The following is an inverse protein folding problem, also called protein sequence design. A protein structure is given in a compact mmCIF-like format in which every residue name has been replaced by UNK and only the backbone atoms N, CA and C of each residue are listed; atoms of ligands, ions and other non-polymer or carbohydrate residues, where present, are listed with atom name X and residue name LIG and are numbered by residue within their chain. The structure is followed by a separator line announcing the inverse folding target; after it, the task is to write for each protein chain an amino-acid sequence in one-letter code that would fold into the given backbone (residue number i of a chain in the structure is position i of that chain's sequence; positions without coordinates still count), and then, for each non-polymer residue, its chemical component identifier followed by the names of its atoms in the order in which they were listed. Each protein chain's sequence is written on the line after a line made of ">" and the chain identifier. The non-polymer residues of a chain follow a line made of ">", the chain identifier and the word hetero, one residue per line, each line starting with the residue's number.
data_IF_571039490018
#
_entry.id   IF_571039490018
#
_cell.length_a   1.000
_cell.length_b   1.000
_cell.length_c   1.000
_cell.angle_alpha   90.00
_cell.angle_beta   90.00
_cell.angle_gamma   90.00
#
_symmetry.space_group_name_H-M   'P 1'
#
loop_
_entity.id
_entity.type
_entity.pdbx_description
1 polymer ?
#
# COMPACT_ATOMS: atom_id res chain seq x y z
N UNK A 1 13.45 -22.33 0.76
CA UNK A 1 12.72 -22.72 1.81
C UNK A 1 11.66 -21.83 2.28
N UNK A 2 11.54 -20.69 2.38
CA UNK A 2 10.17 -19.88 2.97
C UNK A 2 8.65 -20.30 2.17
N UNK A 3 8.65 -20.57 1.16
CA UNK A 3 7.82 -21.48 0.59
C UNK A 3 7.28 -22.76 1.24
N UNK A 4 8.22 -23.43 1.83
CA UNK A 4 8.06 -24.68 2.37
C UNK A 4 7.61 -24.26 3.14
N UNK A 5 7.79 -23.31 4.36
CA UNK A 5 7.23 -23.04 5.65
C UNK A 5 5.95 -22.69 5.61
N UNK A 6 5.70 -21.86 4.27
CA UNK A 6 4.32 -21.11 4.34
C UNK A 6 3.31 -22.59 3.77
N UNK A 7 3.46 -23.57 2.79
CA UNK A 7 3.55 -24.68 2.68
C UNK A 7 2.83 -25.70 3.20
N UNK A 8 4.05 -25.85 4.95
CA UNK A 8 3.82 -26.27 6.44
C UNK A 8 2.28 -25.79 6.94
N UNK A 9 2.34 -24.24 7.06
CA UNK A 9 1.33 -23.54 7.60
C UNK A 9 -0.31 -23.54 6.47
N UNK A 10 -0.17 -24.04 5.76
CA UNK A 10 -1.64 -24.20 4.80
C UNK A 10 -1.51 -25.59 5.03
N UNK A 11 -0.95 -26.82 5.33
CA UNK A 11 -1.48 -27.74 5.43
C UNK A 11 -1.63 -28.20 6.54
N UNK A 12 -1.16 -27.30 7.81
CA UNK A 12 -1.54 -27.62 9.21
C UNK A 12 -2.75 -26.42 9.14
N UNK A 13 -3.91 -26.07 8.14
CA UNK A 13 -5.20 -24.96 8.19
C UNK A 13 -4.59 -23.66 9.09
N UNK A 14 -3.74 -23.23 9.15
CA UNK A 14 -3.69 -22.06 9.54
C UNK A 14 -3.60 -20.84 8.66
N UNK A 15 -3.42 -20.52 7.37
CA UNK A 15 -4.17 -19.77 6.68
C UNK A 15 -5.68 -20.30 6.32
N UNK A 16 -6.44 -19.03 6.00
CA UNK A 16 -7.55 -19.14 5.74
C UNK A 16 -7.87 -18.98 4.32
N UNK A 17 -7.13 -18.18 3.21
CA UNK A 17 -7.23 -17.74 1.98
C UNK A 17 -8.44 -16.79 1.96
N UNK A 18 -9.18 -16.49 2.45
CA UNK A 18 -10.08 -15.16 2.80
C UNK A 18 -9.81 -14.18 2.19
N UNK A 19 -9.39 -13.84 3.76
CA UNK A 19 -8.44 -12.01 3.59
C UNK A 19 -6.95 -12.04 3.83
N UNK A 20 -6.35 -11.11 3.01
CA UNK A 20 -5.43 -10.83 3.48
C UNK A 20 -4.86 -9.32 3.49
N UNK A 21 -4.01 -9.12 4.72
CA UNK A 21 -3.82 -7.55 4.80
C UNK A 21 -1.95 -7.27 4.62
N UNK A 22 -2.08 -6.32 4.03
CA UNK A 22 -0.58 -5.60 3.47
C UNK A 22 -0.31 -4.61 4.18
N UNK A 23 0.92 -4.45 4.44
CA UNK A 23 1.42 -3.62 5.48
C UNK A 23 3.24 -3.31 4.94
N UNK A 24 3.72 -2.00 5.50
CA UNK A 24 5.34 -2.18 5.28
C UNK A 24 5.54 -1.57 6.54
N UNK A 25 7.24 -1.70 6.81
CA UNK A 25 8.04 -1.33 8.09
C UNK A 25 9.20 -0.93 7.61
N UNK A 26 9.42 0.16 7.69
CA UNK A 26 10.72 0.73 7.70
C UNK A 26 12.24 -0.11 8.72
N UNK A 27 12.57 -0.70 7.89
CA UNK A 27 14.19 -0.87 8.96
C UNK A 27 15.03 -0.22 8.69
N UNK A 28 16.42 0.34 9.82
CA UNK A 28 17.40 1.04 9.68
C UNK A 28 17.91 0.13 8.98
N UNK A 29 18.97 0.85 7.63
CA UNK A 29 19.64 0.14 6.90
C UNK A 29 21.11 0.38 7.49
N UNK A 30 22.39 -0.81 7.12
CA UNK A 30 23.53 -0.56 7.58
C UNK A 30 24.11 0.23 6.52
N UNK A 31 23.96 1.57 6.63
CA UNK A 31 23.99 3.01 6.10
C UNK A 31 24.81 3.73 7.10
N UNK A 32 25.87 4.58 6.90
CA UNK A 32 26.60 6.02 7.88
C UNK A 32 25.79 6.82 7.17
N UNK A 33 25.25 7.88 8.12
CA UNK A 33 24.88 9.10 7.98
C UNK A 33 25.74 9.93 7.31
N UNK A 34 27.10 10.04 8.14
CA UNK A 34 27.85 10.81 8.15
C UNK A 34 28.87 10.68 6.98
N UNK A 35 29.02 9.81 6.50
CA UNK A 35 29.58 9.28 5.10
C UNK A 35 28.65 9.19 3.75
N UNK A 36 27.40 9.83 3.94
CA UNK A 36 26.46 10.05 2.80
C UNK A 36 27.25 11.43 1.90
N UNK A 37 26.71 10.85 0.68
CA UNK A 37 26.89 12.31 -0.50
C UNK A 37 25.82 12.67 -0.31
N UNK A 38 25.36 14.03 -1.05
CA UNK A 38 24.47 14.61 -1.88
C UNK A 38 24.07 13.43 -3.02
N UNK A 39 22.49 13.31 -3.15
CA UNK A 39 22.00 12.61 -4.21
C UNK A 39 22.62 12.97 -5.48
N UNK A 40 22.93 14.55 -6.08
CA UNK A 40 23.25 15.13 -7.18
C UNK A 40 24.91 14.39 -7.61
N UNK A 41 25.72 14.08 -6.48
CA UNK A 41 26.35 13.65 -6.34
C UNK A 41 27.01 12.03 -6.71
N UNK A 42 25.98 11.14 -6.99
CA UNK A 42 25.82 9.38 -7.00
C UNK A 42 25.88 9.70 -8.66
N UNK A 43 26.79 8.92 -9.08
CA UNK A 43 26.67 8.53 -10.05
C UNK A 43 25.75 7.59 -10.49
N UNK A 44 24.79 6.98 -11.61
CA UNK A 44 24.29 5.75 -11.46
C UNK A 44 25.09 5.41 -12.56
N UNK A 45 25.78 5.36 -13.28
CA UNK A 45 26.62 4.83 -14.38
C UNK A 45 28.66 4.45 -13.91
N UNK A 46 28.14 4.19 -12.86
CA UNK A 46 29.61 4.12 -12.20
C UNK A 46 30.30 2.40 -12.80
N UNK A 47 31.11 2.41 -12.64
CA UNK A 47 31.70 1.06 -13.47
C UNK A 47 31.68 -0.43 -11.99
N UNK A 48 30.90 -1.20 -12.44
CA UNK A 48 30.91 -2.64 -11.35
C UNK A 48 31.57 -2.87 -10.91
N UNK A 49 33.28 -3.13 -11.92
CA UNK A 49 34.42 -3.78 -11.72
C UNK A 49 35.21 -2.85 -10.27
N UNK A 50 35.33 -3.71 -9.57
CA UNK A 50 35.86 -2.78 -8.30
C UNK A 50 35.12 -1.97 -7.13
N UNK A 51 33.52 -2.07 -7.49
CA UNK A 51 32.19 -1.75 -6.70
C UNK A 51 32.18 -2.92 -5.80
N UNK A 52 31.97 -2.11 -4.59
CA UNK A 52 31.36 -3.37 -3.20
C UNK A 52 30.21 -4.36 -3.58
N UNK A 53 29.75 -5.45 -3.73
CA UNK A 53 28.72 -6.12 -3.83
C UNK A 53 27.26 -5.50 -3.70
N UNK A 54 26.72 -4.86 -2.39
CA UNK A 54 25.90 -3.86 -2.33
C UNK A 54 25.66 -2.70 -3.86
N UNK A 55 26.84 -2.09 -4.01
CA UNK A 55 26.95 -1.35 -5.19
C UNK A 55 26.29 -2.08 -6.61
N UNK A 56 26.99 -3.22 -6.61
CA UNK A 56 26.76 -3.75 -7.84
C UNK A 56 25.23 -4.23 -7.97
N UNK A 57 24.89 -5.10 -6.79
CA UNK A 57 23.42 -5.34 -6.58
C UNK A 57 22.63 -4.41 -6.98
N UNK A 58 22.50 -2.91 -6.48
CA UNK A 58 22.01 -1.86 -6.27
C UNK A 58 21.98 -1.58 -8.39
N UNK A 59 23.06 -1.29 -8.83
CA UNK A 59 23.18 -1.21 -10.53
C UNK A 59 22.84 -1.97 -11.06
N UNK A 60 22.51 -3.07 -10.79
CA UNK A 60 21.80 -4.62 -11.49
C UNK A 60 20.01 -4.30 -11.44
N UNK A 61 20.06 -3.22 -10.30
CA UNK A 61 18.78 -3.60 -10.22
C UNK A 61 17.68 -2.20 -10.34
N UNK A 62 18.72 -1.22 -11.25
CA UNK A 62 18.38 0.78 -11.59
C UNK A 62 17.15 0.28 -12.40
N UNK A 63 16.55 -0.66 -12.91
CA UNK A 63 14.77 -0.70 -13.46
C UNK A 63 14.55 -1.05 -13.32
N UNK A 64 14.83 -1.73 -11.49
CA UNK A 64 13.42 -2.46 -11.03
C UNK A 64 12.56 -1.47 -9.72
N UNK A 65 11.68 -1.77 -10.34
CA UNK A 65 10.85 -0.67 -9.66
C UNK A 65 10.70 -0.55 -8.14
N UNK A 66 11.25 -1.82 -7.48
CA UNK A 66 11.34 -1.91 -5.88
C UNK A 66 12.24 -0.92 -5.78
N UNK A 67 13.27 -0.87 -6.55
CA UNK A 67 14.57 0.14 -6.26
C UNK A 67 14.92 1.02 -7.21
N UNK A 68 15.61 0.94 -8.56
CA UNK A 68 16.37 2.31 -9.14
C UNK A 68 15.26 2.91 -9.77
N UNK A 69 14.55 1.92 -10.14
CA UNK A 69 13.00 2.61 -10.58
C UNK A 69 11.80 3.35 -9.85
N UNK A 70 12.06 2.35 -8.53
CA UNK A 70 10.53 3.08 -7.46
C UNK A 70 10.32 4.56 -7.86
N UNK A 71 11.64 5.60 -8.13
CA UNK A 71 11.43 7.07 -8.33
C UNK A 71 12.34 7.30 -8.96
N UNK A 72 11.48 8.72 -9.59
CA UNK A 72 12.66 9.78 -10.79
C UNK A 72 13.16 10.71 -10.14
N UNK A 73 12.71 10.89 -8.60
CA UNK A 73 13.05 12.06 -7.74
C UNK A 73 15.01 11.81 -7.42
N UNK A 74 15.59 12.31 -7.63
CA UNK A 74 17.08 12.69 -7.16
C UNK A 74 17.09 12.54 -5.25
N UNK A 75 17.69 11.64 -4.81
CA UNK A 75 17.36 11.90 -3.02
C UNK A 75 17.96 12.52 -2.74
N UNK A 76 18.11 13.57 -1.63
CA UNK A 76 18.96 14.13 -1.21
C UNK A 76 20.13 13.41 -0.81
N UNK A 77 19.87 12.55 -0.15
CA UNK A 77 21.67 11.98 0.24
C UNK A 77 21.51 10.89 -0.01
N UNK A 78 22.72 9.88 -0.92
CA UNK A 78 23.01 8.55 -0.80
C UNK A 78 24.22 8.20 -0.11
N UNK A 79 23.77 7.09 0.05
CA UNK A 79 24.97 6.24 1.01
C UNK A 79 25.97 5.78 0.02
N UNK A 80 27.04 5.82 -0.35
CA UNK A 80 28.21 5.46 -0.55
C UNK A 80 28.47 3.65 -0.85
N UNK A 81 28.22 3.44 0.57
CA UNK A 81 28.38 1.81 0.90
C UNK A 81 27.16 0.84 0.04
N UNK A 82 25.73 1.43 0.45
CA UNK A 82 24.37 0.88 0.22
C UNK A 82 23.46 2.08 -0.26
N UNK A 83 23.86 2.35 -1.64
CA UNK A 83 22.90 2.99 -2.20
C UNK A 83 21.46 3.32 -2.64
N UNK A 84 21.24 1.77 -2.47
CA UNK A 84 19.59 1.15 -2.47
C UNK A 84 18.75 1.91 -0.99
N UNK A 85 19.54 1.89 -0.23
CA UNK A 85 19.19 2.20 1.29
C UNK A 85 18.53 3.56 0.60
N UNK A 86 17.09 4.27 1.38
CA UNK A 86 16.31 5.24 0.99
C UNK A 86 17.37 6.59 1.90
N UNK A 87 16.98 7.30 1.99
CA UNK A 87 17.06 8.35 3.03
C UNK A 87 15.75 9.07 3.27
N UNK A 88 15.02 8.66 4.45
CA UNK A 88 13.91 8.92 4.58
C UNK A 88 13.90 9.53 6.14
N UNK A 89 12.77 10.17 6.60
CA UNK A 89 12.48 10.62 7.89
C UNK A 89 11.56 9.87 8.78
N UNK A 90 11.74 9.77 9.86
CA UNK A 90 10.53 9.00 10.53
C UNK A 90 9.56 10.14 11.00
N UNK A 91 8.28 9.86 11.58
CA UNK A 91 7.64 10.77 12.24
C UNK A 91 8.30 10.96 13.69
N UNK A 92 8.57 12.41 14.31
CA UNK A 92 9.57 12.65 15.56
C UNK A 92 10.54 11.89 15.57
N UNK A 93 11.58 11.58 14.76
CA UNK A 93 13.05 11.44 14.85
C UNK A 93 13.71 11.71 14.01
N UNK A 94 15.64 12.03 13.71
CA UNK A 94 16.12 12.58 12.89
C UNK A 94 16.03 11.30 11.80
N UNK A 95 16.07 11.54 10.97
CA UNK A 95 16.25 11.09 9.17
C UNK A 95 17.33 10.59 9.20
N UNK A 96 16.94 8.59 8.60
CA UNK A 96 17.97 7.87 8.39
C UNK A 96 17.85 7.02 7.07
N UNK A 97 18.97 5.84 6.84
CA UNK A 97 18.81 5.04 5.53
C UNK A 97 17.83 3.71 6.64
N UNK A 98 17.43 3.73 5.30
CA UNK A 98 16.09 2.70 5.72
C UNK A 98 15.74 1.85 3.94
N UNK A 99 15.49 0.28 4.39
CA UNK A 99 14.61 -0.39 3.32
C UNK A 99 13.12 -0.57 4.53
N UNK A 100 12.29 -0.90 3.13
CA UNK A 100 10.84 -0.95 3.50
C UNK A 100 10.44 -2.65 3.12
N UNK A 101 10.29 -2.93 4.64
CA UNK A 101 9.99 -4.56 4.84
C UNK A 101 8.43 -4.65 4.58
N UNK A 102 8.37 -5.21 3.58
CA UNK A 102 6.94 -5.05 3.12
C UNK A 102 6.32 -6.89 3.15
N UNK A 103 4.61 -7.17 4.14
CA UNK A 103 4.75 -8.21 4.41
C UNK A 103 3.18 -8.41 3.51
N UNK A 104 3.07 -9.40 2.82
CA UNK A 104 1.33 -9.94 2.62
C UNK A 104 1.37 -10.66 3.40
N UNK A 105 -0.07 -10.93 4.44
CA UNK A 105 -0.73 -11.72 5.49
C UNK A 105 -1.70 -12.22 5.45
N UNK A 106 -1.82 -13.50 5.82
CA UNK A 106 -3.25 -14.09 5.96
C UNK A 106 -3.76 -13.45 7.34
N UNK A 107 -4.96 -13.05 7.86
CA UNK A 107 -5.34 -12.34 8.74
C UNK A 107 -5.93 -13.54 9.45
N UNK A 108 -6.29 -14.96 9.03
CA UNK A 108 -6.88 -16.16 10.26
C UNK A 108 -5.98 -16.29 11.12
N UNK A 109 -4.41 -16.38 11.29
CA UNK A 109 -3.86 -16.12 12.09
C UNK A 109 -2.51 -15.55 12.24
N UNK A 110 -2.38 -14.85 11.35
CA UNK A 110 -1.43 -14.31 10.93
C UNK A 110 0.25 -14.70 10.05
N UNK A 111 -0.01 -15.39 9.27
CA UNK A 111 0.72 -15.98 8.45
C UNK A 111 1.52 -15.33 7.49
N UNK A 112 2.57 -15.00 7.45
CA UNK A 112 3.39 -13.91 6.79
C UNK A 112 3.20 -15.22 5.01
N UNK A 113 2.47 -14.58 4.07
CA UNK A 113 2.39 -15.53 2.73
C UNK A 113 3.12 -15.05 1.81
N UNK A 114 3.89 -13.94 2.07
CA UNK A 114 4.83 -13.73 1.02
C UNK A 114 5.67 -12.20 1.76
N UNK A 115 6.91 -11.87 1.19
CA UNK A 115 8.01 -11.16 1.83
C UNK A 115 8.30 -10.41 0.68
N UNK A 116 8.66 -8.63 0.55
CA UNK A 116 9.51 -8.31 -0.59
C UNK A 116 10.43 -7.09 0.15
N UNK A 117 11.71 -6.81 0.39
CA UNK A 117 12.60 -5.28 0.38
C UNK A 117 12.03 -4.56 -0.70
N UNK A 118 11.93 -3.23 -0.38
CA UNK A 118 11.97 -2.12 -1.37
C UNK A 118 12.78 -1.16 -1.01
N UNK A 119 12.62 0.05 -2.10
CA UNK A 119 12.88 1.12 -1.05
C UNK A 119 12.12 2.00 -0.26
N UNK A 120 12.62 2.68 0.60
CA UNK A 120 11.56 2.82 1.71
C UNK A 120 11.22 4.29 0.71
N UNK A 121 10.03 4.03 0.11
CA UNK A 121 9.42 4.77 -1.34
C UNK A 121 8.23 4.42 -1.09
N UNK A 122 7.02 4.81 -1.36
CA UNK A 122 5.28 4.73 -1.51
C UNK A 122 4.92 4.09 -2.36
N UNK A 123 5.36 4.41 -3.75
CA UNK A 123 5.49 3.77 -5.12
C UNK A 123 5.44 2.15 -5.29
N UNK A 124 7.06 2.29 -4.61
CA UNK A 124 7.57 0.96 -4.36
C UNK A 124 7.47 -0.10 -3.44
N UNK A 125 6.78 0.66 -2.08
CA UNK A 125 5.80 -0.09 -1.48
C UNK A 125 4.61 -0.74 -1.88
N UNK A 126 3.75 0.03 -2.50
CA UNK A 126 2.09 -0.21 -3.48
C UNK A 126 2.61 -1.19 -4.49
N UNK A 127 3.63 -1.40 -5.15
CA UNK A 127 3.98 -1.98 -5.93
C UNK A 127 4.52 -3.23 -6.15
N UNK A 128 5.09 -3.58 -5.00
CA UNK A 128 5.16 -4.87 -3.62
C UNK A 128 3.97 -5.49 -3.65
N UNK A 129 3.24 -4.82 -2.86
CA UNK A 129 1.84 -5.23 -2.75
C UNK A 129 1.33 -6.04 -3.90
N UNK A 130 1.18 -5.62 -4.69
CA UNK A 130 0.84 -6.32 -5.96
C UNK A 130 1.74 -7.32 -6.68
N UNK A 131 3.25 -7.38 -6.74
CA UNK A 131 3.64 -8.67 -7.17
C UNK A 131 3.70 -9.39 -5.96
N UNK A 132 3.57 -9.48 -4.38
CA UNK A 132 3.22 -10.46 -3.64
C UNK A 132 1.98 -11.37 -3.79
N UNK A 133 0.81 -10.13 -4.11
CA UNK A 133 -0.45 -10.84 -4.42
C UNK A 133 -0.44 -12.53 -5.59
N UNK A 134 0.11 -11.23 -6.58
CA UNK A 134 0.47 -12.36 -7.58
C UNK A 134 1.60 -13.65 -7.40
N UNK A 135 2.70 -13.61 -6.95
CA UNK A 135 3.40 -14.34 -6.35
C UNK A 135 2.67 -15.58 -5.36
N UNK A 136 1.64 -15.27 -4.42
CA UNK A 136 1.36 -15.91 -3.67
C UNK A 136 -0.34 -16.51 -4.52
N UNK A 137 -0.49 -15.91 -4.83
CA UNK A 137 -1.24 -16.50 -6.35
C UNK A 137 -0.88 -17.69 -7.10
N UNK A 138 0.52 -17.30 -7.83
CA UNK A 138 0.71 -18.12 -8.24
C UNK A 138 1.59 -19.67 -7.74
N UNK A 139 2.04 -19.17 -6.45
CA UNK A 139 3.09 -20.34 -5.74
C UNK A 139 2.35 -21.37 -4.85
N UNK A 140 0.65 -20.61 -4.45
CA UNK A 140 -0.20 -21.31 -3.81
C UNK A 140 -1.25 -21.60 -3.99
N UNK A 141 -1.83 -21.03 -5.54
CA UNK A 141 -3.16 -20.99 -5.84
C UNK A 141 -4.52 -20.61 -4.65
N UNK A 142 -3.79 -19.56 -4.19
CA UNK A 142 -4.32 -19.15 -3.43
C UNK A 142 -4.66 -17.26 -3.57
N UNK A 143 -6.25 -16.74 -3.98
CA UNK A 143 -5.93 -15.28 -3.98
C UNK A 143 -7.68 -14.71 -2.95
N UNK A 144 -7.22 -13.58 -2.12
CA UNK A 144 -7.58 -13.69 -0.90
C UNK A 144 -9.25 -12.92 -1.53
N UNK A 145 -10.48 -13.27 -1.13
CA UNK A 145 -11.48 -12.21 -1.32
C UNK A 145 -11.57 -11.17 -0.75
N UNK A 146 -10.99 -10.41 0.23
CA UNK A 146 -10.94 -9.12 0.22
C UNK A 146 -9.01 -8.71 1.00
N UNK A 147 -8.72 -7.74 1.00
CA UNK A 147 -7.39 -7.36 0.74
C UNK A 147 -8.00 -5.57 1.83
N UNK A 148 -6.95 -6.23 2.87
CA UNK A 148 -7.05 -4.76 3.92
C UNK A 148 -5.42 -4.03 3.80
N UNK A 149 -5.62 -2.66 3.98
CA UNK A 149 -4.65 -1.94 3.67
C UNK A 149 -4.83 -0.71 4.31
N UNK A 150 -3.90 0.16 4.19
CA UNK A 150 -3.70 1.45 4.97
C UNK A 150 -4.29 2.17 4.25
N UNK A 151 -4.66 4.09 4.15
CA UNK A 151 -4.74 4.80 2.97
C UNK A 151 -3.62 4.95 1.93
N UNK A 152 -2.29 4.66 2.03
CA UNK A 152 -1.35 4.49 1.15
C UNK A 152 -1.57 4.09 -0.19
N UNK A 153 -2.03 2.75 0.03
CA UNK A 153 -3.19 1.84 -0.80
C UNK A 153 -4.27 2.17 -1.75
N UNK A 154 -4.70 3.52 -1.04
CA UNK A 154 -6.35 3.60 -1.89
C UNK A 154 -6.09 4.47 -2.56
N UNK A 155 -5.09 4.25 -3.73
CA UNK A 155 -4.96 5.13 -5.13
C UNK A 155 -6.14 4.84 -5.66
N UNK A 156 -6.45 5.78 -6.96
CA UNK A 156 -7.66 4.89 -7.86
C UNK A 156 -7.20 3.98 -8.29
N UNK A 157 -5.48 4.04 -9.61
CA UNK A 157 -5.24 2.52 -10.11
C UNK A 157 -4.84 1.73 -9.07
N UNK A 158 -4.49 2.09 -8.07
CA UNK A 158 -4.43 0.71 -6.81
C UNK A 158 -5.78 -0.29 -6.96
N UNK A 159 -6.99 0.76 -6.05
CA UNK A 159 -7.82 0.30 -5.73
C UNK A 159 -8.73 -0.88 -7.20
N UNK A 160 -8.53 0.44 -8.21
CA UNK A 160 -9.02 -0.45 -9.54
C UNK A 160 -8.19 -1.65 -10.33
N UNK A 161 -7.00 -1.94 -10.03
CA UNK A 161 -6.20 -3.63 -10.39
C UNK A 161 -6.72 -4.50 -9.30
N UNK A 162 -7.01 -3.98 -8.14
CA UNK A 162 -7.66 -4.86 -6.72
C UNK A 162 -9.12 -5.21 -7.31
N UNK A 163 -9.79 -3.81 -7.54
CA UNK A 163 -11.34 -4.24 -7.91
C UNK A 163 -11.79 -5.13 -9.28
N UNK A 164 -10.58 -4.44 -10.46
CA UNK A 164 -11.28 -4.92 -11.83
C UNK A 164 -10.04 -5.76 -12.04
N UNK A 165 -8.70 -5.84 -11.98
CA UNK A 165 -8.03 -6.78 -12.53
C UNK A 165 -8.34 -8.01 -11.47
N UNK A 166 -8.19 -7.89 -10.33
CA UNK A 166 -8.12 -9.12 -9.68
C UNK A 166 -9.32 -9.98 -8.53
N UNK A 167 -10.45 -8.64 -8.75
CA UNK A 167 -11.68 -9.32 -8.32
C UNK A 167 -11.69 -9.31 -7.33
N UNK A 168 -10.52 -9.02 -6.42
CA UNK A 168 -10.65 -8.56 -4.57
C UNK A 168 -11.28 -7.42 -4.11
N UNK A 169 -12.15 -7.52 -3.00
CA UNK A 169 -12.99 -6.31 -2.30
C UNK A 169 -12.04 -5.40 -1.84
N UNK A 170 -11.89 -3.92 -1.73
CA UNK A 170 -10.78 -3.31 -1.24
C UNK A 170 -11.55 -2.83 0.04
N UNK A 171 -10.62 -3.23 1.19
CA UNK A 171 -11.07 -2.51 2.41
C UNK A 171 -9.59 -1.85 2.90
N UNK A 172 -9.67 -1.10 1.91
CA UNK A 172 -8.82 0.07 1.98
C UNK A 172 -9.50 1.19 1.95
N UNK A 173 -8.94 2.38 3.03
CA UNK A 173 -9.40 3.83 3.04
C UNK A 173 -9.06 4.33 1.05
N UNK A 174 -9.59 5.18 1.31
CA UNK A 174 -10.02 5.95 -0.34
C UNK A 174 -8.90 7.17 -0.01
N UNK A 175 -8.06 7.38 -0.88
CA UNK A 175 -7.24 8.45 -1.09
C UNK A 175 -8.20 9.88 -1.63
N UNK A 176 -8.75 10.24 -0.97
CA UNK A 176 -9.54 11.28 -1.60
C UNK A 176 -9.38 12.98 -0.76
N UNK A 177 -8.47 13.60 -2.02
CA UNK A 177 -8.43 15.13 -2.10
C UNK A 177 -9.43 16.21 -2.39
N UNK A 178 -10.87 15.34 -2.93
CA UNK A 178 -11.65 16.22 -3.15
C UNK A 178 -12.86 17.16 -2.30
N UNK A 179 -12.39 16.43 -0.88
CA UNK A 179 -12.63 17.42 0.58
C UNK A 179 -12.29 19.22 0.35
N UNK A 180 -13.15 19.99 0.62
CA UNK A 180 -13.11 21.05 0.63
C UNK A 180 -13.30 21.43 2.22
N UNK A 181 -12.31 21.95 2.85
CA UNK A 181 -12.01 23.27 4.02
C UNK A 181 -12.32 24.02 4.36
N UNK A 182 -12.63 25.16 3.19
CA UNK A 182 -13.29 26.07 2.74
C UNK A 182 -14.32 26.64 2.86
N UNK A 183 -15.45 25.94 3.36
CA UNK A 183 -16.73 25.82 3.96
C UNK A 183 -17.70 25.90 2.43
N UNK A 184 -16.87 25.69 0.94
CA UNK A 184 -17.75 25.43 -0.14
C UNK A 184 -18.02 23.92 -0.36
N UNK A 185 -18.58 23.45 -1.37
CA UNK A 185 -19.25 22.43 -1.70
C UNK A 185 -17.91 21.55 -2.23
N UNK A 186 -17.54 20.21 -1.53
CA UNK A 186 -16.92 19.05 -1.84
C UNK A 186 -17.60 18.81 -3.11
N UNK A 187 -17.19 17.56 -3.13
CA UNK A 187 -17.51 16.57 -4.87
C UNK A 187 -18.39 15.39 -3.78
N UNK A 188 -18.71 14.97 -2.93
CA UNK A 188 -19.11 14.31 -2.19
C UNK A 188 -20.46 14.80 -1.74
N UNK A 189 -20.97 16.22 -1.80
CA UNK A 189 -22.27 16.94 -2.27
C UNK A 189 -22.90 16.97 -3.06
N UNK A 190 -22.04 16.93 -4.34
CA UNK A 190 -22.61 15.92 -6.02
C UNK A 190 -22.87 14.52 -6.06
N UNK A 191 -24.06 14.43 -6.06
CA UNK A 191 -24.85 12.84 -6.68
C UNK A 191 -24.37 12.63 -8.16
N UNK A 192 -23.35 11.32 -7.97
CA UNK A 192 -23.35 10.79 -9.44
C UNK A 192 -24.53 10.02 -9.52
N UNK A 193 -25.01 9.86 -11.09
CA UNK A 193 -25.92 9.09 -11.70
C UNK A 193 -25.11 8.58 -12.67
N UNK A 194 -24.68 7.31 -12.43
CA UNK A 194 -23.87 6.10 -13.45
C UNK A 194 -24.25 6.19 -14.48
N UNK A 195 -25.80 5.55 -14.49
CA UNK A 195 -27.07 5.65 -16.07
C UNK A 195 -26.85 6.57 -16.97
N UNK A 196 -26.89 7.88 -16.52
CA UNK A 196 -26.56 9.03 -17.30
C UNK A 196 -25.26 9.46 -17.51
N UNK A 197 -24.35 8.93 -16.87
CA UNK A 197 -23.07 9.52 -16.86
C UNK A 197 -23.33 11.01 -16.43
N UNK A 198 -23.65 12.23 -15.33
CA UNK A 198 -23.69 12.85 -15.02
C UNK A 198 -23.65 13.36 -13.38
N UNK A 199 -23.43 14.44 -13.44
CA UNK A 199 -23.60 14.81 -11.83
C UNK A 199 -24.89 15.51 -11.56
N UNK A 200 -25.63 15.45 -9.89
CA UNK A 200 -26.41 16.38 -9.60
C UNK A 200 -26.03 17.20 -8.56
N UNK A 201 -25.92 18.38 -8.60
CA UNK A 201 -25.84 18.75 -8.00
C UNK A 201 -26.85 19.49 -6.78
N UNK A 202 -26.36 20.22 -5.53
CA UNK A 202 -27.33 20.17 -4.11
C UNK A 202 -28.37 21.46 -4.33
N UNK A 203 -28.00 22.12 -5.65
CA UNK A 203 -29.37 22.69 -6.44
C UNK A 203 -30.60 22.40 -7.26
N UNK A 204 -30.14 20.32 -7.30
CA UNK A 204 -31.00 19.56 -8.21
C UNK A 204 -29.99 20.07 -10.25
N UNK A 205 -29.41 20.67 -9.69
CA UNK A 205 -29.11 21.03 -11.22
C UNK A 205 -27.90 20.26 -11.76
N UNK A 206 -27.77 19.59 -13.19
CA UNK A 206 -27.08 18.57 -14.01
C UNK A 206 -25.82 19.35 -14.05
N UNK A 207 -24.47 18.15 -13.75
CA UNK A 207 -23.52 19.11 -14.86
C UNK A 207 -23.21 17.88 -15.65
N UNK A 208 -22.82 17.63 -16.98
CA UNK A 208 -22.55 17.32 -18.15
C UNK A 208 -20.42 16.70 -18.01
N UNK A 209 -20.80 15.99 -19.49
CA UNK A 209 -19.37 15.68 -19.97
C UNK A 209 -19.06 15.82 -21.16
N UNK A 210 -17.98 15.75 -22.05
CA UNK A 210 -17.91 15.24 -23.22
C UNK A 210 -17.54 13.73 -23.51
N UNK A 211 -16.71 13.51 -22.10
CA UNK A 211 -16.39 12.02 -22.37
C UNK A 211 -14.77 12.28 -22.31
N UNK A 212 -14.34 13.43 -22.64
CA UNK A 212 -13.10 13.52 -22.53
C UNK A 212 -11.77 13.30 -21.61
N UNK A 213 -10.57 12.56 -21.87
CA UNK A 213 -10.16 12.20 -20.43
C UNK A 213 -8.75 13.00 -20.47
N UNK A 214 -8.46 13.95 -19.37
CA UNK A 214 -7.92 14.81 -19.67
C UNK A 214 -6.37 13.81 -19.59
N UNK A 215 -4.74 14.49 -19.74
CA UNK A 215 -3.70 14.03 -19.00
C UNK A 215 -3.19 13.80 -17.88
N UNK A 216 -3.93 13.97 -16.90
CA UNK A 216 -4.28 13.62 -15.38
C UNK A 216 -5.33 12.89 -14.95
N UNK A 217 -5.88 11.80 -16.01
CA UNK A 217 -7.09 10.74 -15.82
C UNK A 217 -8.15 10.82 -15.25
N UNK A 218 -8.69 12.51 -15.54
CA UNK A 218 -9.24 13.20 -15.24
C UNK A 218 -10.68 13.66 -16.22
N UNK A 219 -11.83 13.04 -15.97
CA UNK A 219 -13.12 13.40 -16.54
C UNK A 219 -13.84 14.59 -15.80
N UNK A 220 -13.85 15.37 -17.09
CA UNK A 220 -14.39 17.07 -16.31
C UNK A 220 -15.84 16.92 -16.68
N UNK A 221 -16.57 17.48 -15.53
CA UNK A 221 -17.83 17.45 -15.67
C UNK A 221 -18.32 18.92 -15.19
N UNK A 222 -19.04 19.45 -15.85
CA UNK A 222 -19.48 20.89 -15.96
C UNK A 222 -20.97 21.48 -16.10
N UNK A 223 -21.16 22.27 -15.10
CA UNK A 223 -22.47 22.61 -14.63
C UNK A 223 -22.76 23.95 -15.80
N UNK A 224 -24.04 24.15 -16.29
CA UNK A 224 -24.56 25.30 -16.97
C UNK A 224 -24.50 27.02 -16.21
N UNK A 225 -23.88 28.40 -16.93
CA UNK A 225 -23.20 28.80 -16.56
C UNK A 225 -24.80 29.65 -15.96
N UNK A 226 -25.79 29.41 -16.89
CA UNK A 226 -26.96 30.37 -16.95
C UNK A 226 -27.68 29.48 -15.29
N UNK A 227 -26.94 28.35 -15.21
CA UNK A 227 -27.76 28.02 -14.20
C UNK A 227 -27.24 28.25 -12.73
N UNK A 228 -25.33 28.13 -12.61
CA UNK A 228 -25.03 28.75 -11.62
C UNK A 228 -24.90 29.93 -11.33
N UNK A 229 -25.21 30.89 -12.28
CA UNK A 229 -25.50 32.88 -11.95
C UNK A 229 -26.66 32.57 -11.53
N UNK A 230 -27.48 32.39 -11.48
CA UNK A 230 -29.01 32.23 -10.81
C UNK A 230 -29.18 31.13 -9.43
N UNK A 231 -28.14 30.90 -9.36
CA UNK A 231 -28.58 29.74 -8.03
C UNK A 231 -27.66 30.41 -6.99
N UNK A 232 -28.65 30.35 -5.66
CA UNK A 232 -28.42 30.83 -4.09
C UNK A 232 -27.85 30.44 -3.57
N UNK A 233 -27.06 29.15 -4.00
CA UNK A 233 -25.87 27.76 -3.68
C UNK A 233 -24.48 29.01 -3.63
N UNK A 234 -24.48 29.71 -5.47
CA UNK A 234 -23.51 30.00 -5.78
C UNK A 234 -22.34 30.16 -4.81
N UNK A 235 -22.37 31.25 -3.76
CA UNK A 235 -21.53 31.23 -2.57
C UNK A 235 -21.00 30.08 -2.31
N UNK A 236 -21.59 29.22 -2.06
CA UNK A 236 -21.19 28.07 -1.10
C UNK A 236 -20.82 26.77 -2.32
N UNK A 237 -20.86 27.08 -3.27
CA UNK A 237 -20.75 26.24 -4.25
C UNK A 237 -19.53 26.32 -5.47
N UNK A 238 -18.98 27.83 -6.03
CA UNK A 238 -18.52 28.34 -6.73
C UNK A 238 -18.32 29.85 -7.21
N UNK A 239 -17.91 30.45 -5.65
CA UNK A 239 -17.91 31.39 -5.19
C UNK A 239 -17.10 32.81 -6.71
N UNK A 240 -16.07 32.08 -7.09
CA UNK A 240 -14.80 32.56 -7.80
C UNK A 240 -14.75 32.52 -9.17
N UNK A 241 -15.70 31.35 -9.56
CA UNK A 241 -15.74 30.43 -10.65
C UNK A 241 -17.37 30.98 -11.69
N UNK A 242 -17.37 31.00 -13.06
CA UNK A 242 -18.68 31.43 -13.70
C UNK A 242 -19.65 30.31 -13.37
N UNK A 243 -19.16 28.79 -13.35
CA UNK A 243 -20.18 27.51 -13.21
C UNK A 243 -18.87 26.39 -12.28
N UNK A 244 -19.81 25.52 -12.05
CA UNK A 244 -18.80 24.47 -11.01
C UNK A 244 -18.60 23.59 -11.92
N UNK A 245 -17.34 22.97 -11.76
CA UNK A 245 -16.93 21.83 -12.50
C UNK A 245 -16.51 20.77 -11.36
N UNK A 246 -16.28 19.70 -11.68
CA UNK A 246 -16.01 18.26 -10.49
C UNK A 246 -14.99 17.61 -12.11
N UNK A 247 -13.58 17.34 -11.43
CA UNK A 247 -13.16 16.17 -11.75
C UNK A 247 -13.38 15.07 -11.11
N UNK A 248 -13.76 14.05 -11.95
CA UNK A 248 -13.60 12.34 -11.74
C UNK A 248 -12.41 11.94 -12.53
N UNK A 249 -11.98 10.72 -11.72
CA UNK A 249 -11.20 9.76 -12.15
C UNK A 249 -11.24 8.95 -13.08
N UNK A 250 -10.76 8.42 -13.89
CA UNK A 250 -11.53 7.37 -14.93
C UNK A 250 -11.80 5.77 -14.29
N UNK A 251 -10.81 6.01 -12.99
CA UNK A 251 -10.84 4.70 -11.84
C UNK A 251 -11.80 5.03 -11.37
N UNK A 252 -12.66 5.85 -11.08
CA UNK A 252 -13.41 6.49 -9.95
C UNK A 252 -14.13 5.51 -9.00
N UNK A 253 -14.60 4.44 -10.35
CA UNK A 253 -16.01 3.27 -9.93
C UNK A 253 -15.03 2.50 -8.64
N UNK A 254 -13.67 2.31 -9.10
CA UNK A 254 -13.22 0.93 -7.86
C UNK A 254 -13.02 1.87 -6.46
N UNK A 255 -13.03 3.32 -6.35
CA UNK A 255 -12.89 4.09 -5.28
C UNK A 255 -14.42 4.07 -4.76
N UNK A 256 -15.18 4.48 -5.52
CA UNK A 256 -17.05 3.62 -4.80
C UNK A 256 -17.34 2.48 -4.58
N UNK A 257 -16.50 1.76 -4.92
CA UNK A 257 -16.83 0.38 -4.90
C UNK A 257 -16.25 0.50 -3.06
N UNK A 258 -14.62 0.59 -3.06
CA UNK A 258 -13.81 1.23 -1.58
C UNK A 258 -14.60 2.08 -0.59
N UNK A 259 -15.36 3.19 -0.88
CA UNK A 259 -16.60 4.00 -0.25
C UNK A 259 -17.35 2.96 0.18
N UNK A 260 -17.81 2.08 -0.47
CA UNK A 260 -19.40 1.24 -0.10
C UNK A 260 -19.00 0.37 1.18
N UNK A 261 -17.75 -0.16 0.94
CA UNK A 261 -17.34 -1.07 2.12
C UNK A 261 -16.71 -0.76 3.06
N UNK A 262 -16.83 0.53 2.72
CA UNK A 262 -16.00 1.16 4.27
C UNK A 262 -16.98 1.45 5.13
N UNK A 263 -18.57 1.43 4.73
CA UNK A 263 -19.44 1.50 5.73
C UNK A 263 -20.15 0.25 6.15
N UNK A 264 -19.30 -1.16 5.88
CA UNK A 264 -19.99 -2.31 6.42
C UNK A 264 -19.43 -2.90 7.96
N UNK A 265 -19.67 -3.91 8.22
CA UNK A 265 -19.39 -4.63 9.13
C UNK A 265 -18.05 -5.28 9.01
N UNK A 266 -17.93 -5.88 8.06
CA UNK A 266 -16.90 -6.66 7.53
C UNK A 266 -15.34 -6.09 7.34
N UNK A 267 -15.32 -4.84 6.69
CA UNK A 267 -14.51 -3.83 6.67
C UNK A 267 -14.00 -2.81 8.37
N UNK A 268 -14.86 -2.98 9.16
CA UNK A 268 -14.98 -2.50 11.15
C UNK A 268 -13.70 -3.88 11.14
N UNK A 269 -14.29 -5.28 10.83
CA UNK A 269 -13.66 -6.59 11.51
C UNK A 269 -12.19 -6.89 10.67
N UNK A 270 -12.25 -6.61 9.04
CA UNK A 270 -10.98 -6.72 8.51
C UNK A 270 -10.02 -5.26 9.01
N UNK A 271 -10.58 -3.78 9.74
CA UNK A 271 -9.43 -2.83 10.25
C UNK A 271 -9.03 -3.35 11.65
N UNK A 272 -9.73 -4.18 12.37
CA UNK A 272 -9.62 -5.06 13.78
C UNK A 272 -8.39 -6.19 13.27
N UNK A 273 -8.54 -7.03 12.29
CA UNK A 273 -7.34 -8.06 12.16
C UNK A 273 -6.22 -6.83 11.55
N UNK A 274 -6.25 -6.40 10.91
CA UNK A 274 -5.02 -5.22 10.42
C UNK A 274 -4.11 -4.87 11.94
N UNK A 275 -5.07 -4.09 13.13
CA UNK A 275 -4.31 -4.11 14.02
C UNK A 275 -3.46 -5.13 14.14
N UNK A 276 -3.84 -6.44 14.63
CA UNK A 276 -3.28 -7.50 15.24
C UNK A 276 -1.71 -7.78 14.53
N UNK A 277 -1.76 -7.75 12.94
CA UNK A 277 -0.82 -7.25 12.23
C UNK A 277 0.31 -6.39 11.68
N UNK A 278 -0.16 -5.58 12.80
CA UNK A 278 0.69 -4.52 12.91
C UNK A 278 1.90 -4.90 14.27
N UNK A 279 1.38 -6.14 15.10
CA UNK A 279 2.02 -6.59 16.08
C UNK A 279 3.09 -7.45 15.50
N UNK A 280 3.03 -8.07 14.14
CA UNK A 280 3.91 -8.94 13.12
C UNK A 280 5.42 -8.00 13.57
N UNK A 281 5.45 -7.00 13.08
CA UNK A 281 6.59 -5.43 12.93
C UNK A 281 6.81 -5.23 14.10
N UNK A 282 6.36 -5.25 15.21
CA UNK A 282 6.76 -4.93 16.61
C UNK A 282 7.38 -6.33 17.32
N UNK A 283 7.12 -6.92 16.93
CA UNK A 283 7.84 -8.82 17.38
C UNK A 283 8.86 -9.05 16.76
N UNK A 284 9.09 -8.85 14.99
CA UNK A 284 10.18 -8.58 14.55
C UNK A 284 11.30 -7.54 14.96
N UNK A 285 10.73 -6.67 15.27
CA UNK A 285 12.17 -5.45 15.64
C UNK A 285 12.19 -5.36 17.33
N UNK A 286 11.02 -6.44 18.12
CA UNK A 286 11.55 -6.55 19.30
C UNK A 286 12.02 -7.69 19.52
N UNK A 287 11.61 -8.46 19.44
CA UNK A 287 12.02 -9.88 19.68
C UNK A 287 13.34 -10.98 19.08
N UNK A 288 12.73 -10.43 17.33
CA UNK A 288 13.56 -11.31 16.64
C UNK A 288 15.04 -9.77 16.35
N UNK A 289 14.92 -8.74 16.88
CA UNK A 289 15.64 -8.05 16.99
C UNK A 289 16.15 -7.57 15.61
N UNK A 290 15.41 -7.00 15.05
CA UNK A 290 15.49 -6.71 13.21
C UNK A 290 14.83 -5.38 12.93
N UNK A 291 15.35 -4.48 13.82
CA UNK A 291 15.00 -2.61 13.68
C UNK A 291 16.07 -2.42 13.15
N UNK A 292 17.29 -3.05 12.97
CA UNK A 292 18.67 -2.77 11.88
C UNK A 292 19.18 -3.66 11.07
N UNK A 293 19.17 -3.79 9.80
CA UNK A 293 19.96 -4.30 8.84
C UNK A 293 21.15 -4.61 9.25
N UNK A 294 21.98 -6.12 9.08
CA UNK A 294 23.21 -6.21 8.99
C UNK A 294 23.66 -6.37 7.57
N UNK A 295 23.40 -6.28 6.46
CA UNK A 295 23.66 -7.18 5.70
C UNK A 295 23.28 -5.27 4.46
N UNK A 296 24.39 -5.30 3.84
CA UNK A 296 24.02 -4.32 3.15
C UNK A 296 23.17 -4.69 1.42
N UNK A 297 22.60 -3.90 0.91
CA UNK A 297 22.14 -3.76 -0.95
C UNK A 297 20.82 -4.54 -0.70
N UNK A 298 20.22 -4.44 -2.07
CA UNK A 298 18.42 -5.07 -1.94
C UNK A 298 18.78 -6.65 -1.84
N UNK A 299 19.60 -7.62 -2.09
CA UNK A 299 19.37 -8.76 -1.74
C UNK A 299 19.53 -9.10 -0.27
N UNK A 300 20.51 -7.91 0.45
CA UNK A 300 20.82 -8.51 1.63
C UNK A 300 19.72 -8.04 2.81
N UNK A 301 19.04 -7.32 2.15
CA UNK A 301 17.77 -6.59 2.83
C UNK A 301 16.66 -7.66 2.25
N UNK A 302 16.48 -8.34 1.38
CA UNK A 302 15.70 -9.45 1.16
C UNK A 302 15.65 -10.99 2.03
N UNK A 303 16.92 -11.41 2.02
CA UNK A 303 17.63 -12.21 3.00
C UNK A 303 17.15 -11.96 4.33
N UNK A 304 17.47 -10.62 5.02
CA UNK A 304 16.94 -10.59 6.43
C UNK A 304 15.35 -10.53 6.55
N UNK A 305 15.02 -9.56 5.85
CA UNK A 305 13.62 -9.55 5.30
C UNK A 305 12.52 -11.40 5.40
N UNK A 306 13.29 -12.30 5.33
CA UNK A 306 12.93 -13.68 4.05
C UNK A 306 13.29 -14.25 5.82
N UNK A 307 14.08 -14.47 6.27
CA UNK A 307 14.81 -14.99 7.25
C UNK A 307 13.73 -14.49 8.43
N UNK A 308 13.28 -13.46 8.53
CA UNK A 308 12.57 -12.57 9.75
C UNK A 308 10.62 -13.53 9.73
N UNK A 309 10.62 -13.74 8.58
CA UNK A 309 9.14 -14.27 8.44
C UNK A 309 9.48 -15.34 8.03
N UNK A 310 9.96 -16.25 8.14
CA UNK A 310 10.35 -17.64 8.19
C UNK A 310 10.32 -17.87 9.41
N UNK A 311 11.22 -17.13 10.75
CA UNK A 311 11.16 -17.37 11.86
C UNK A 311 10.07 -16.84 12.86
N UNK A 312 9.04 -15.68 12.21
CA UNK A 312 7.77 -15.72 12.65
C UNK A 312 6.73 -16.65 12.24
N UNK A 313 6.69 -17.30 10.83
CA UNK A 313 5.77 -18.29 10.53
C UNK A 313 5.77 -19.45 11.28
N UNK A 314 7.09 -19.66 11.55
CA UNK A 314 8.21 -21.17 12.20
C UNK A 314 7.74 -21.20 13.55
N UNK A 315 7.10 -19.83 14.35
CA UNK A 315 7.28 -19.82 15.85
C UNK A 315 5.37 -19.83 15.74
N UNK A 316 4.35 -19.21 15.03
CA UNK A 316 3.22 -19.25 14.88
C UNK A 316 2.84 -20.83 14.73
N UNK A 317 3.30 -21.36 13.96
CA UNK A 317 3.14 -22.85 13.64
C UNK A 317 3.47 -23.78 14.65
N UNK A 318 4.42 -23.82 15.28
CA UNK A 318 4.97 -24.13 16.94
C UNK A 318 4.16 -24.14 17.79
N UNK A 319 3.74 -22.97 17.98
CA UNK A 319 2.29 -22.21 18.76
C UNK A 319 1.50 -22.70 18.85
N UNK A 320 0.51 -22.69 17.68
CA UNK A 320 -0.96 -23.53 17.28
C UNK A 320 -1.25 -24.78 17.46
N UNK A 321 -0.02 -25.25 17.03
CA UNK A 321 0.24 -26.80 16.95
C UNK A 321 0.21 -27.82 18.67
N UNK A 322 0.98 -26.99 19.06
CA UNK A 322 1.51 -27.07 20.56
C UNK A 322 -0.03 -27.00 21.51
N UNK A 323 -0.88 -26.46 21.14
CA UNK A 323 -2.10 -26.29 21.85
C UNK A 323 -2.93 -27.66 21.34
N UNK A 324 -3.31 -27.98 22.93
CA UNK A 324 -4.07 -29.30 23.31
C UNK A 324 -5.48 -28.57 22.40
N UNK A 325 -6.26 -29.51 21.44
CA UNK A 325 -7.62 -28.69 21.39
C UNK A 325 -8.42 -28.85 22.92
N UNK A 326 -9.40 -27.80 22.30
CA UNK A 326 -10.08 -27.38 23.64
C UNK A 326 -10.86 -28.54 23.80
N UNK A 327 -10.92 -28.50 25.35
CA UNK A 327 -11.45 -29.65 26.29
C UNK A 327 -13.11 -29.13 26.49
N UNK A 328 -14.08 -29.91 25.48
CA UNK A 328 -15.24 -29.63 25.38
C UNK A 328 -15.50 -30.28 26.55
N UNK A 329 -16.43 -28.91 27.46
CA UNK A 329 -16.96 -29.08 28.29
C UNK A 329 -18.44 -29.71 28.72
N UNK A 330 -18.00 -31.18 28.56
CA UNK A 330 -19.23 -31.45 28.87
C UNK A 330 -19.90 -30.92 30.41
N UNK A 331 -20.90 -30.20 29.96
CA UNK A 331 -21.78 -29.66 30.95
C UNK A 331 -22.19 -30.89 31.29
N UNK A 332 -21.89 -31.48 32.29
CA UNK A 332 -22.77 -32.44 33.60
C UNK A 332 -23.77 -31.36 33.79
N UNK A 333 -25.24 -32.16 33.67
CA UNK A 333 -26.38 -31.43 33.92
C UNK A 333 -26.30 -31.78 35.78
#
# INVERSE_FOLDING_TARGET
>A
MFERVVEACIAADLVGGEGFAVDASLIVADANKQRSIPGSEWSKTRDPQGASRAVREYLATLDDAAFGAASEVTPKFVSPSDPAAQWTGAMRGPAFFAYADNYLIDVKVGIIMDVEATRAIRQAEVGAAKRMIERTENCFDIRPDYLAADTAYGSADTLNWIVNEKNIAPHIPVIDKSKREDGTFSREDFRFDEERNIYVCPAGKTLTTTGHVGPDHGIRYFASVRDCRACGLKSRCCPNMPARRIVRDVNEHARDVARSLASTEAFDQSRRHRKRIEMLFAHLKRILRLGRLRLRGPYGAQDEFTLGAIAQNLRRLAMLLARPPPTANTCLT
#
